data_IF_967358322745
#
_entry.id   IF_967358322745
#
_cell.length_a   1.000
_cell.length_b   1.000
_cell.length_c   1.000
_cell.angle_alpha   90.00
_cell.angle_beta   90.00
_cell.angle_gamma   90.00
#
_symmetry.space_group_name_H-M   'P 1'
#
loop_
_entity.id
_entity.type
_entity.pdbx_description
1 polymer ?
#
# COMPACT_ATOMS: atom_id res chain seq x y z
N UNK A 1 12.05 -3.82 -0.35
CA UNK A 1 10.74 -3.98 0.14
C UNK A 1 10.55 -5.52 0.76
N UNK A 2 10.12 -6.25 0.90
CA UNK A 2 9.82 -7.78 1.14
C UNK A 2 8.30 -7.98 0.60
N UNK A 3 7.86 -8.93 0.14
CA UNK A 3 6.52 -9.42 0.83
C UNK A 3 5.92 -8.94 1.92
N UNK A 4 6.46 -9.03 2.86
CA UNK A 4 5.67 -9.21 4.07
C UNK A 4 6.31 -7.71 4.65
N UNK A 5 6.76 -7.05 4.03
CA UNK A 5 6.53 -5.31 4.59
C UNK A 5 6.04 -4.94 3.66
N UNK A 6 5.53 -5.24 2.16
CA UNK A 6 4.44 -4.54 1.99
C UNK A 6 3.15 -4.70 1.83
N UNK A 7 2.61 -6.31 3.13
CA UNK A 7 1.93 -6.87 3.60
C UNK A 7 0.93 -5.39 4.63
N UNK A 8 1.99 -5.27 5.39
CA UNK A 8 2.02 -4.00 6.57
C UNK A 8 2.08 -2.93 6.07
N UNK A 9 2.63 -2.37 4.73
CA UNK A 9 1.74 -0.96 4.35
C UNK A 9 0.47 -1.13 3.39
N UNK A 10 -0.19 -2.56 3.22
CA UNK A 10 -1.06 -2.57 2.57
C UNK A 10 -2.07 -2.81 3.84
N UNK A 11 -2.22 -3.12 4.89
CA UNK A 11 -2.66 -3.58 6.22
C UNK A 11 -3.29 -1.90 6.69
N UNK A 12 -1.96 -1.14 6.66
CA UNK A 12 -2.12 0.33 6.74
C UNK A 12 -2.87 1.00 5.81
N UNK A 13 -3.34 1.01 4.62
CA UNK A 13 -4.31 1.32 3.65
C UNK A 13 -5.51 0.91 3.74
N UNK A 14 -5.55 -0.25 4.09
CA UNK A 14 -7.00 -1.00 4.73
C UNK A 14 -7.15 -0.36 5.77
N UNK A 15 -6.70 -0.14 6.96
CA UNK A 15 -7.14 0.35 7.90
C UNK A 15 -7.48 1.63 7.79
N UNK A 16 -6.67 2.78 6.65
CA UNK A 16 -7.25 4.42 6.19
C UNK A 16 -8.16 4.16 5.81
N UNK A 17 -8.69 3.33 4.67
CA UNK A 17 -9.58 3.43 3.62
C UNK A 17 -10.79 2.44 3.95
N UNK A 18 -11.02 2.08 5.19
CA UNK A 18 -11.63 0.61 5.42
C UNK A 18 -12.68 0.75 4.01
N UNK A 19 -13.53 1.80 3.43
CA UNK A 19 -14.53 1.54 2.95
C UNK A 19 -14.25 0.84 1.60
N UNK A 20 -12.66 0.85 0.77
CA UNK A 20 -12.56 0.96 -0.39
C UNK A 20 -12.19 -0.98 -0.38
N UNK A 21 -11.61 -1.12 0.90
CA UNK A 21 -10.93 -2.24 1.02
C UNK A 21 -12.01 -4.03 1.76
N UNK A 22 -12.92 -2.71 1.61
CA UNK A 22 -14.09 -3.91 2.78
C UNK A 22 -14.60 -5.22 2.38
N UNK A 23 -14.92 -5.05 0.53
CA UNK A 23 -15.14 -6.53 -0.24
C UNK A 23 -14.28 -7.23 -0.81
N UNK A 24 -13.26 -6.89 -0.64
CA UNK A 24 -11.69 -7.54 -1.28
C UNK A 24 -11.42 -8.92 -0.36
N UNK A 25 -11.79 -9.89 -0.85
CA UNK A 25 -11.20 -11.32 -0.50
C UNK A 25 -9.84 -11.79 -0.45
N UNK A 26 -9.40 -12.81 0.23
CA UNK A 26 -8.18 -12.97 0.58
C UNK A 26 -7.28 -13.36 -0.54
N UNK A 27 -8.00 -13.47 -1.76
CA UNK A 27 -7.18 -14.11 -2.48
C UNK A 27 -7.05 -12.78 -3.65
N UNK A 28 -7.27 -11.99 -3.71
CA UNK A 28 -7.39 -10.69 -4.38
C UNK A 28 -6.38 -9.70 -3.44
N UNK A 29 -6.62 -9.85 -2.42
CA UNK A 29 -5.82 -8.91 -1.38
C UNK A 29 -3.90 -9.32 -1.69
N UNK A 30 -4.40 -10.83 -1.46
CA UNK A 30 -2.72 -11.43 -1.66
C UNK A 30 -2.38 -10.88 -3.70
N UNK A 31 -3.01 -10.85 -4.68
CA UNK A 31 -3.00 -10.55 -5.66
C UNK A 31 -2.34 -9.02 -5.74
N UNK A 32 -3.37 -8.21 -5.20
CA UNK A 32 -2.54 -6.70 -4.78
C UNK A 32 -1.30 -6.70 -3.93
N UNK A 33 -0.84 -7.29 -3.26
CA UNK A 33 0.03 -7.23 -2.01
C UNK A 33 1.44 -7.78 -3.46
N UNK A 34 0.79 -8.68 -3.97
CA UNK A 34 2.42 -9.11 -4.68
C UNK A 34 2.67 -8.45 -6.00
N UNK A 35 1.64 -7.87 -6.25
CA UNK A 35 1.93 -6.86 -7.44
C UNK A 35 2.73 -5.24 -6.81
N UNK A 36 1.91 -4.69 -5.81
CA UNK A 36 3.24 -3.52 -5.02
C UNK A 36 4.51 -4.21 -4.33
N UNK A 37 4.34 -5.48 -4.17
CA UNK A 37 5.71 -5.87 -3.54
C UNK A 37 6.41 -6.05 -4.82
N UNK A 38 5.82 -6.12 -5.70
CA UNK A 38 6.77 -6.69 -7.16
C UNK A 38 7.64 -5.07 -7.80
N UNK A 39 6.34 -3.66 -7.46
CA UNK A 39 6.53 -2.70 -8.26
C UNK A 39 7.28 -1.48 -7.35
N UNK A 40 7.47 -1.75 -5.57
CA UNK A 40 8.13 -1.76 -4.77
C UNK A 40 9.99 -2.14 -4.04
N UNK A 41 10.13 -3.05 -5.05
CA UNK A 41 11.09 -3.83 -5.28
C UNK A 41 12.24 -3.59 -4.23
N UNK A 42 12.65 -2.35 -5.01
CA UNK A 42 13.99 -1.20 -4.73
C UNK A 42 13.21 -0.53 -3.92
N UNK A 43 12.78 0.04 -3.40
CA UNK A 43 12.15 0.80 -2.15
C UNK A 43 12.38 -0.20 -0.56
N UNK A 44 13.04 0.79 -0.27
CA UNK A 44 12.98 0.37 1.43
C UNK A 44 11.77 0.69 2.01
N UNK A 45 11.44 -0.22 3.31
CA UNK A 45 10.27 -0.32 4.13
C UNK A 45 9.95 0.91 4.52
N UNK A 46 11.12 1.79 5.21
CA UNK A 46 11.12 3.45 5.51
C UNK A 46 10.58 4.53 4.43
N UNK A 47 11.24 4.10 3.39
CA UNK A 47 10.71 5.26 2.79
C UNK A 47 9.52 4.85 1.80
N UNK A 48 8.68 3.99 1.74
CA UNK A 48 7.58 3.41 1.65
C UNK A 48 6.33 4.03 3.05
N UNK A 49 6.74 3.63 3.96
CA UNK A 49 6.31 3.70 4.93
C UNK A 49 6.14 5.43 5.20
N UNK A 50 7.19 6.09 4.77
CA UNK A 50 7.02 7.64 5.22
C UNK A 50 5.76 8.10 3.76
N UNK A 51 6.14 7.79 2.76
CA UNK A 51 4.91 8.39 1.75
C UNK A 51 4.14 8.15 1.79
N UNK A 52 3.84 6.37 2.07
CA UNK A 52 2.38 6.35 2.40
C UNK A 52 1.61 7.34 3.36
N UNK A 53 2.39 7.76 4.83
CA UNK A 53 1.70 8.16 5.29
C UNK A 53 1.31 9.79 5.40
N UNK A 54 2.38 10.23 4.15
CA UNK A 54 2.51 11.40 3.81
C UNK A 54 0.85 11.29 2.94
N UNK A 55 0.32 10.56 1.90
CA UNK A 55 -0.52 10.48 0.81
C UNK A 55 -1.51 9.89 2.06
N UNK A 56 -1.71 9.45 2.99
CA UNK A 56 -2.98 9.15 3.71
C UNK A 56 -3.63 9.77 4.35
N UNK A 57 -2.78 10.89 4.87
CA UNK A 57 -2.93 12.26 5.52
C UNK A 57 -3.24 13.46 4.79
N UNK A 58 -3.32 13.22 3.30
CA UNK A 58 -3.31 14.56 2.29
C UNK A 58 -4.79 13.99 1.35
N UNK A 59 -4.88 12.33 1.45
CA UNK A 59 -5.94 12.18 -0.17
C UNK A 59 -6.98 11.60 0.73
N UNK A 60 -8.16 11.78 0.50
CA UNK A 60 -9.89 11.27 0.68
C UNK A 60 -9.62 9.60 0.65
N UNK A 61 -8.68 9.14 -1.16
CA UNK A 61 -8.57 8.00 -1.46
C UNK A 61 -7.68 7.59 -0.99
N UNK A 62 -7.43 6.24 -1.43
CA UNK A 62 -6.17 4.82 -1.62
C UNK A 62 -5.39 5.29 -3.04
N UNK A 63 -4.12 5.63 -1.95
CA UNK A 63 -3.18 5.82 -3.54
C UNK A 63 -2.91 5.02 -4.32
N UNK A 64 -2.37 4.87 -5.17
CA UNK A 64 -1.76 4.28 -6.58
C UNK A 64 -0.45 4.13 -6.08
N UNK A 65 0.26 3.22 -6.71
CA UNK A 65 1.44 2.71 -6.82
C UNK A 65 2.46 4.06 -7.11
N UNK A 66 1.48 4.58 -8.21
CA UNK A 66 2.52 5.69 -8.72
C UNK A 66 2.48 6.98 -8.02
N UNK A 67 1.24 7.53 -7.15
CA UNK A 67 1.42 8.29 -6.10
C UNK A 67 2.45 7.82 -5.21
N UNK A 68 2.49 6.91 -4.72
CA UNK A 68 3.76 6.04 -3.61
C UNK A 68 4.97 6.60 -4.31
N UNK A 69 5.42 6.49 -5.47
CA UNK A 69 6.43 6.40 -6.02
C UNK A 69 7.29 8.03 -6.32
N UNK A 70 6.10 8.51 -6.60
CA UNK A 70 6.11 9.81 -6.60
C UNK A 70 6.59 10.60 -5.58
N UNK A 71 6.26 10.20 -3.82
CA UNK A 71 6.30 11.29 -3.03
C UNK A 71 8.12 10.75 -2.20
#
# INVERSE_FOLDING_TARGET
>A
MTVQETAKIMAVFKAAYPRYYANIDVKEARQVTTLWASMLADYSYETVSNAAKALIVSSKFPPTIAEVIEK
#
